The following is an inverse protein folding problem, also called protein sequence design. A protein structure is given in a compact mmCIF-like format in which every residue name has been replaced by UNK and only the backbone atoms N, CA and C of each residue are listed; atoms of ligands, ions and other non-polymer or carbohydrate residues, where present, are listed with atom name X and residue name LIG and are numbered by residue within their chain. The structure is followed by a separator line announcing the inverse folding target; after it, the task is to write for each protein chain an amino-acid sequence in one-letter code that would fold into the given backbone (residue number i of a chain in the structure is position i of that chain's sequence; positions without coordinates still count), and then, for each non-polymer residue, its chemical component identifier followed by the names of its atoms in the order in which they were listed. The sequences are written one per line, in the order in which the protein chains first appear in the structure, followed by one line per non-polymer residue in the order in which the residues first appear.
data_IF_192589391630
#
_entry.id   IF_192589391630
#
_cell.length_a   1.000
_cell.length_b   1.000
_cell.length_c   1.000
_cell.angle_alpha   90.00
_cell.angle_beta   90.00
_cell.angle_gamma   90.00
#
_symmetry.space_group_name_H-M   'P 1'
#
loop_
_entity.id
_entity.type
_entity.pdbx_description
1 polymer ?
#
# COMPACT_ATOMS: atom_id res chain seq x y z
N UNK A 1 10.77 -11.78 13.82
CA UNK A 1 10.12 -12.37 12.54
C UNK A 1 9.95 -10.68 11.93
N UNK A 2 10.41 -10.60 10.99
CA UNK A 2 10.33 -9.45 10.04
C UNK A 2 9.37 -9.80 8.59
N UNK A 3 7.84 -9.29 9.15
CA UNK A 3 7.11 -9.41 8.39
C UNK A 3 7.21 -8.29 7.11
N UNK A 4 7.09 -8.26 5.73
CA UNK A 4 7.75 -7.35 4.84
C UNK A 4 6.68 -7.15 3.96
N UNK A 5 6.32 -5.75 3.71
CA UNK A 5 5.24 -5.48 3.49
C UNK A 5 5.50 -4.12 1.76
N UNK A 6 4.98 -4.97 1.04
CA UNK A 6 5.33 -5.03 -0.74
C UNK A 6 4.25 -3.95 -1.53
N UNK A 7 4.58 -2.93 -1.81
CA UNK A 7 4.26 -1.55 -2.50
C UNK A 7 4.49 -1.50 -3.62
N UNK A 8 3.18 -1.63 -4.65
CA UNK A 8 3.36 -1.20 -6.28
C UNK A 8 1.86 0.13 -6.49
N UNK A 9 2.30 0.97 -7.44
CA UNK A 9 1.26 2.19 -7.70
C UNK A 9 0.90 1.72 -9.28
N UNK A 10 -0.56 1.44 -9.42
CA UNK A 10 -1.24 1.18 -10.40
C UNK A 10 -2.01 2.31 -10.89
N UNK A 11 -1.53 3.32 -11.91
CA UNK A 11 -2.04 4.37 -12.51
C UNK A 11 -3.19 3.35 -14.32
N UNK A 12 -4.67 3.85 -13.94
CA UNK A 12 -5.17 2.95 -15.22
C UNK A 12 -4.39 4.02 -16.40
N UNK A 13 -3.92 3.74 -17.08
CA UNK A 13 -4.39 4.39 -18.48
C UNK A 13 -4.82 3.23 -19.70
N UNK A 14 -5.51 2.76 -20.71
CA UNK A 14 -5.70 2.08 -21.66
C UNK A 14 -4.89 2.29 -23.04
N UNK A 15 -4.25 2.07 -23.11
CA UNK A 15 -3.68 1.44 -24.99
C UNK A 15 -2.17 0.79 -24.90
N UNK A 16 -2.01 -0.36 -25.73
CA UNK A 16 -1.08 -0.85 -26.20
C UNK A 16 0.46 -0.56 -25.80
N UNK A 17 1.17 -2.23 -25.31
CA UNK A 17 2.73 -2.52 -25.35
C UNK A 17 3.57 -1.68 -26.26
N UNK A 18 4.56 -1.92 -25.71
CA UNK A 18 5.81 -2.69 -25.63
C UNK A 18 6.44 -2.99 -24.69
N UNK A 19 6.75 -4.27 -23.60
CA UNK A 19 7.61 -3.83 -22.20
C UNK A 19 6.59 -4.40 -21.27
N UNK A 20 6.28 -5.58 -21.14
CA UNK A 20 5.38 -5.60 -19.80
C UNK A 20 5.96 -5.61 -18.65
N UNK A 21 6.10 -4.22 -17.97
CA UNK A 21 7.03 -3.88 -17.24
C UNK A 21 6.24 -4.44 -15.88
N UNK A 22 6.72 -5.19 -15.57
CA UNK A 22 6.56 -6.39 -14.32
C UNK A 22 5.92 -5.34 -13.33
N UNK A 23 4.75 -5.24 -12.78
CA UNK A 23 4.53 -4.39 -11.60
C UNK A 23 5.18 -4.88 -10.50
N UNK A 24 6.53 -3.90 -9.94
CA UNK A 24 7.77 -4.46 -9.38
C UNK A 24 7.05 -3.68 -7.75
N UNK A 25 7.10 -4.89 -7.04
CA UNK A 25 6.64 -4.41 -5.76
C UNK A 25 7.84 -4.37 -5.34
N UNK A 26 7.71 -3.20 -4.45
CA UNK A 26 8.37 -2.17 -3.58
C UNK A 26 8.42 -2.62 -2.24
N UNK A 27 9.16 -2.93 -1.37
CA UNK A 27 9.01 -2.86 -0.12
C UNK A 27 8.98 -1.32 0.42
N UNK A 28 8.15 -0.60 1.24
CA UNK A 28 7.73 0.08 1.95
C UNK A 28 7.75 0.21 3.54
N UNK A 29 8.71 1.09 3.92
CA UNK A 29 8.16 0.79 5.41
C UNK A 29 7.11 2.16 5.83
N UNK A 30 6.26 1.09 6.76
CA UNK A 30 5.36 1.79 7.33
C UNK A 30 6.10 2.83 8.41
N UNK A 31 5.94 3.99 8.72
CA UNK A 31 6.32 4.89 9.23
C UNK A 31 5.30 5.45 10.21
N UNK A 32 3.94 5.11 9.59
CA UNK A 32 2.98 5.53 10.58
C UNK A 32 1.36 4.77 10.84
N UNK A 33 0.83 4.28 11.82
CA UNK A 33 -0.23 3.55 11.68
C UNK A 33 -1.08 4.11 12.73
N UNK A 34 -2.23 5.09 12.25
CA UNK A 34 -3.35 5.87 12.73
C UNK A 34 -4.93 4.85 12.79
N UNK A 35 -5.36 4.82 13.63
CA UNK A 35 -6.95 4.56 13.78
C UNK A 35 -7.64 5.51 13.43
N UNK A 36 -8.42 5.03 12.61
CA UNK A 36 -9.54 5.97 11.65
C UNK A 36 -11.27 5.87 11.85
N UNK A 37 -11.75 6.50 12.25
CA UNK A 37 -13.48 6.83 11.87
C UNK A 37 -13.74 5.27 11.08
N UNK A 38 -15.15 4.84 11.68
CA UNK A 38 -15.55 3.49 11.04
C UNK A 38 -14.84 2.21 10.73
N UNK A 39 -13.66 2.54 11.52
CA UNK A 39 -13.00 0.93 11.82
C UNK A 39 -12.08 0.41 10.53
N UNK A 40 -11.64 1.95 10.34
CA UNK A 40 -10.21 2.03 9.05
C UNK A 40 -9.34 2.69 9.97
N UNK A 41 -8.09 2.11 9.31
CA UNK A 41 -6.62 2.53 9.72
C UNK A 41 -6.21 3.36 8.50
N UNK A 42 -5.76 4.62 8.75
CA UNK A 42 -4.65 5.71 7.71
C UNK A 42 -2.94 4.86 7.99
N UNK A 43 -2.94 3.87 6.80
CA UNK A 43 -1.08 3.76 6.92
C UNK A 43 -0.20 5.18 5.93
N UNK A 44 0.95 4.95 6.85
CA UNK A 44 1.57 6.18 6.10
C UNK A 44 3.01 4.95 5.81
N UNK A 45 3.42 4.84 3.89
CA UNK A 45 4.28 4.54 4.26
C UNK A 45 5.49 5.17 3.62
N UNK A 46 6.70 4.99 3.96
CA UNK A 46 8.08 5.95 3.56
C UNK A 46 8.71 5.16 2.21
N UNK A 47 8.52 6.17 1.86
CA UNK A 47 8.85 5.70 0.22
C UNK A 47 10.39 6.39 0.22
N UNK A 48 11.57 5.52 0.06
CA UNK A 48 13.52 6.12 -0.06
C UNK A 48 13.13 7.06 -1.73
N UNK A 49 14.31 7.85 -1.17
CA UNK A 49 15.04 8.48 -2.33
C UNK A 49 14.87 8.30 -3.80
N UNK A 50 15.21 7.01 -3.78
CA UNK A 50 15.60 6.13 -5.00
C UNK A 50 14.20 5.87 -5.53
N UNK A 51 13.60 5.70 -5.03
CA UNK A 51 11.97 4.96 -5.48
C UNK A 51 11.02 6.50 -5.72
N UNK A 52 11.40 7.68 -5.25
CA UNK A 52 10.30 8.91 -5.14
C UNK A 52 9.67 9.37 -6.61
N UNK A 53 10.59 8.82 -7.77
CA UNK A 53 9.75 8.58 -9.12
C UNK A 53 8.84 8.07 -9.15
N UNK A 54 9.28 6.81 -8.84
CA UNK A 54 8.14 5.84 -9.42
C UNK A 54 7.10 5.85 -8.52
N UNK A 55 7.18 6.83 -7.05
CA UNK A 55 5.26 7.26 -6.53
C UNK A 55 4.99 8.51 -6.57
N UNK A 56 5.57 9.09 -7.77
CA UNK A 56 4.83 10.57 -8.13
C UNK A 56 3.24 10.23 -9.21
N UNK A 57 2.35 9.57 -7.97
CA UNK A 57 1.45 9.58 -8.44
C UNK A 57 -0.02 10.80 -8.48
N UNK A 58 -0.87 10.59 -9.51
CA UNK A 58 -1.96 11.07 -9.71
C UNK A 58 -3.13 10.95 -8.17
N UNK A 59 -3.68 12.19 -7.66
CA UNK A 59 -5.22 11.75 -7.31
C UNK A 59 -5.99 10.71 -7.80
N UNK A 60 -6.49 9.96 -6.84
CA UNK A 60 -7.60 9.01 -8.10
C UNK A 60 -7.14 7.65 -8.17
N UNK A 61 -5.55 7.51 -8.04
CA UNK A 61 -4.68 6.27 -8.45
C UNK A 61 -4.68 5.55 -7.08
N UNK A 62 -4.78 3.81 -7.03
CA UNK A 62 -4.36 3.03 -6.18
C UNK A 62 -3.26 2.69 -6.16
N UNK A 63 -3.19 2.02 -4.77
CA UNK A 63 -1.60 1.03 -4.60
C UNK A 63 -1.70 -0.40 -4.71
N UNK A 64 -1.54 -1.43 -5.31
CA UNK A 64 -1.77 -2.88 -4.35
C UNK A 64 -0.73 -2.89 -3.73
N UNK A 65 -1.02 -3.41 -2.31
CA UNK A 65 -0.27 -3.94 -1.08
C UNK A 65 -0.19 -5.16 -1.23
N UNK A 66 0.52 -5.75 -0.80
CA UNK A 66 0.75 -7.25 -0.94
C UNK A 66 1.42 -7.43 0.71
N UNK A 67 1.17 -8.60 1.77
CA UNK A 67 1.41 -8.86 2.68
C UNK A 67 1.63 -10.74 2.72
N UNK A 68 2.47 -11.30 3.78
CA UNK A 68 2.26 -12.41 3.69
C UNK A 68 1.62 -13.01 5.42
N UNK A 69 0.18 -13.32 5.75
CA UNK A 69 -0.90 -13.41 6.34
C UNK A 69 -1.03 -14.70 6.63
N UNK A 70 -0.48 -15.56 8.31
CA UNK A 70 -0.71 -16.70 8.03
C UNK A 70 -0.30 -18.28 7.52
N UNK A 71 1.23 -17.39 6.62
CA UNK A 71 1.52 -17.94 5.96
C UNK A 71 1.11 -18.16 4.36
N UNK A 72 -0.20 -17.66 4.24
CA UNK A 72 -0.69 -17.02 2.73
C UNK A 72 -0.41 -15.66 2.52
N UNK A 73 -0.23 -15.50 1.07
CA UNK A 73 0.30 -14.35 0.15
C UNK A 73 -0.72 -13.65 -0.03
N UNK A 74 -1.44 -12.27 0.84
CA UNK A 74 -2.53 -11.74 0.18
C UNK A 74 -2.32 -10.61 -0.39
N UNK A 75 -2.46 -10.21 -1.48
CA UNK A 75 -2.76 -8.71 -2.10
C UNK A 75 -4.14 -8.25 -2.30
N UNK A 76 -4.26 -6.89 -1.78
CA UNK A 76 -5.22 -6.03 -2.16
C UNK A 76 -4.76 -4.86 -2.34
N UNK A 77 -5.62 -4.23 -3.18
CA UNK A 77 -5.56 -2.53 -3.48
C UNK A 77 -5.86 -1.75 -2.73
N UNK A 78 -5.45 -0.74 -2.44
CA UNK A 78 -5.93 0.07 -1.50
C UNK A 78 -5.95 1.92 -2.65
N UNK A 79 -6.88 2.55 -2.57
CA UNK A 79 -7.11 3.42 -2.92
C UNK A 79 -5.82 4.74 -2.18
N UNK A 80 -5.28 5.67 -2.97
CA UNK A 80 -4.32 6.58 -2.22
C UNK A 80 -5.11 7.70 -1.67
N UNK A 81 -5.42 7.82 -0.60
CA UNK A 81 -6.41 9.22 0.08
C UNK A 81 -5.50 10.45 0.25
N UNK A 82 -4.23 10.81 0.17
CA UNK A 82 -3.06 11.71 0.22
C UNK A 82 -3.07 12.04 -0.87
N UNK A 83 -3.08 13.65 -0.82
CA UNK A 83 -1.64 14.35 -1.43
C UNK A 83 -0.11 13.17 -2.06
N UNK A 84 -0.04 13.41 -3.52
CA UNK A 84 1.49 13.07 -3.68
C UNK A 84 2.46 13.75 -3.12
N UNK A 85 2.93 13.31 -1.59
CA UNK A 85 3.98 13.98 -1.19
C UNK A 85 5.22 13.21 -1.18
N UNK A 86 6.46 14.04 -1.92
CA UNK A 86 7.90 12.98 -1.85
C UNK A 86 7.89 12.28 -0.54
N UNK A 87 8.69 11.43 -0.86
CA UNK A 87 9.05 10.36 0.49
C UNK A 87 7.97 9.52 0.86
N UNK A 88 6.67 9.54 0.85
CA UNK A 88 5.43 9.15 1.98
C UNK A 88 4.30 8.51 0.94
N UNK A 89 3.85 7.88 1.11
CA UNK A 89 2.40 7.38 0.34
C UNK A 89 1.01 6.99 1.49
N UNK A 90 -0.11 7.99 1.51
CA UNK A 90 -0.70 7.61 2.56
C UNK A 90 -2.16 6.82 1.97
N UNK A 91 -2.65 5.17 2.20
CA UNK A 91 -3.37 4.76 2.23
C UNK A 91 -4.33 4.63 3.18
N UNK A 92 -6.01 4.47 3.63
CA UNK A 92 -6.96 4.06 4.45
C UNK A 92 -7.33 2.45 4.15
N UNK A 93 -6.99 2.06 5.12
CA UNK A 93 -7.73 0.50 5.30
C UNK A 93 -8.57 0.11 5.99
N UNK A 94 -9.84 0.49 5.42
CA UNK A 94 -11.27 -0.20 5.44
C UNK A 94 -11.12 -1.44 6.31
N UNK A 95 -11.39 -2.01 7.58
CA UNK A 95 -11.88 -3.43 7.71
C UNK A 95 -13.59 -3.75 7.54
N UNK A 96 -12.78 -4.70 6.58
CA UNK A 96 -14.38 -5.30 6.01
C UNK A 96 -14.35 -6.92 6.73
N UNK A 97 -15.74 -7.52 7.32
CA UNK A 97 -16.15 -8.43 7.63
C UNK A 97 -16.00 -10.11 7.08
N UNK A 98 -15.03 -10.78 7.16
CA UNK A 98 -14.21 -11.51 6.41
C UNK A 98 -12.99 -11.17 5.57
N UNK A 99 -12.96 -10.14 5.48
CA UNK A 99 -11.34 -9.28 5.16
C UNK A 99 -10.60 -9.70 5.67
N UNK A 100 -9.39 -10.82 4.73
CA UNK A 100 -8.19 -11.55 5.77
C UNK A 100 -7.38 -9.81 6.15
N UNK A 101 -6.40 -9.56 5.14
CA UNK A 101 -5.79 -8.30 4.35
C UNK A 101 -6.20 -7.02 5.76
N UNK A 102 -7.75 -6.95 5.53
CA UNK A 102 -8.54 -5.57 5.88
C UNK A 102 -8.48 -6.21 8.02
N UNK A 103 -8.79 -7.01 8.44
CA UNK A 103 -8.33 -7.48 9.34
C UNK A 103 -6.93 -7.16 9.75
N UNK A 104 -5.93 -8.51 9.49
CA UNK A 104 -4.68 -7.80 9.81
C UNK A 104 -4.37 -6.56 10.16
N UNK A 105 -4.54 -5.91 8.43
CA UNK A 105 -4.13 -4.36 9.13
C UNK A 105 -4.22 -3.28 9.97
N UNK A 106 -5.67 -3.77 10.45
CA UNK A 106 -6.20 -2.88 11.51
C UNK A 106 -5.54 -3.42 12.80
N UNK A 107 -5.27 -4.66 13.12
CA UNK A 107 -5.43 -5.62 14.32
C UNK A 107 -3.56 -5.89 14.77
N UNK A 108 -2.99 -5.89 13.02
CA UNK A 108 -1.19 -6.26 13.80
C UNK A 108 -0.45 -5.21 12.96
N UNK A 109 -0.77 -4.58 11.97
CA UNK A 109 0.20 -3.53 11.50
C UNK A 109 0.51 -2.53 12.07
N UNK A 110 2.15 -2.61 12.66
CA UNK A 110 2.63 -1.54 13.11
C UNK A 110 4.09 -0.86 12.32
N UNK A 111 4.13 0.51 12.91
CA UNK A 111 5.16 1.50 12.80
C UNK A 111 6.41 0.78 12.74
N UNK A 112 7.40 0.55 11.40
CA UNK A 112 8.16 -0.19 11.45
C UNK A 112 8.32 -1.60 10.77
N UNK A 113 6.91 -2.14 10.22
CA UNK A 113 6.95 -2.78 9.65
C UNK A 113 7.29 -2.94 7.90
#
# INVERSE_FOLDING_TARGET
MSETIDTDVTGTDAEATPGRRRATFHTLRVSEVRPLAAGSVGVTFLVPAGLAGDYDYAPGQYVALRAQIDGQEVRRSYSICAEPVRGQVKVAIKKTLGGVFSTWANENLKVGD
#
